data_IF_826049993962
#
_entry.id   IF_826049993962
#
_cell.length_a   1.000
_cell.length_b   1.000
_cell.length_c   1.000
_cell.angle_alpha   90.00
_cell.angle_beta   90.00
_cell.angle_gamma   90.00
#
_symmetry.space_group_name_H-M   'P 1'
#
loop_
_entity.id
_entity.type
_entity.pdbx_description
1 polymer ?
#
# COMPACT_ATOMS: atom_id res chain seq x y z
N UNK A 1 4.52 -24.83 19.43
CA UNK A 1 3.16 -24.87 20.08
C UNK A 1 2.77 -23.30 20.71
N UNK A 2 3.82 -23.13 21.57
CA UNK A 2 4.02 -21.53 21.82
C UNK A 2 3.94 -20.52 21.07
N UNK A 3 4.90 -20.84 20.03
CA UNK A 3 4.92 -19.24 19.54
C UNK A 3 3.27 -19.72 18.35
N UNK A 4 2.77 -20.44 18.13
CA UNK A 4 1.32 -20.30 17.60
C UNK A 4 0.19 -19.54 18.14
N UNK A 5 0.15 -19.82 19.41
CA UNK A 5 -0.21 -19.31 20.55
C UNK A 5 -0.39 -17.86 20.34
N UNK A 6 1.08 -17.22 20.41
CA UNK A 6 1.53 -15.87 20.70
C UNK A 6 0.87 -15.58 19.25
N UNK A 7 1.61 -15.85 18.17
CA UNK A 7 0.96 -15.37 17.05
C UNK A 7 -0.81 -15.26 16.55
N UNK A 8 -1.19 -16.58 17.25
CA UNK A 8 -2.73 -16.21 16.91
C UNK A 8 -3.32 -15.14 17.77
N UNK A 9 -2.50 -14.96 19.25
CA UNK A 9 -2.66 -13.73 20.21
C UNK A 9 -2.67 -12.40 19.86
N UNK A 10 -1.35 -12.50 18.88
CA UNK A 10 -1.17 -11.14 18.48
C UNK A 10 -2.13 -11.11 17.65
N UNK A 11 -2.39 -12.03 16.22
CA UNK A 11 -3.07 -11.57 15.42
C UNK A 11 -5.13 -11.31 15.76
N UNK A 12 -5.54 -12.03 16.65
CA UNK A 12 -6.48 -11.91 17.47
C UNK A 12 -6.74 -10.72 17.83
N UNK A 13 -5.60 -9.79 18.63
CA UNK A 13 -5.51 -8.38 18.70
C UNK A 13 -5.57 -7.65 18.21
N UNK A 14 -5.23 -8.05 17.03
CA UNK A 14 -4.58 -6.60 15.45
C UNK A 14 -6.03 -6.68 14.94
N UNK A 15 -6.60 -7.56 14.87
CA UNK A 15 -8.28 -7.94 14.12
C UNK A 15 -9.16 -6.91 15.20
N UNK A 16 -9.15 -7.07 16.43
CA UNK A 16 -9.77 -6.44 17.41
C UNK A 16 -9.41 -4.66 18.04
N UNK A 17 -8.75 -4.85 16.97
CA UNK A 17 -8.15 -2.96 17.27
C UNK A 17 -9.88 -2.21 17.41
N UNK A 18 -10.41 -2.26 16.66
CA UNK A 18 -11.51 -1.31 17.31
C UNK A 18 -12.32 -1.23 18.37
N UNK A 19 -12.30 -2.48 19.30
CA UNK A 19 -12.52 -2.30 21.05
C UNK A 19 -11.72 -1.90 21.99
N UNK A 20 -10.44 -1.35 21.51
CA UNK A 20 -9.64 -1.02 22.18
C UNK A 20 -8.87 0.11 22.06
N UNK A 21 -9.13 0.44 20.84
CA UNK A 21 -8.28 1.54 20.07
C UNK A 21 -8.62 3.08 20.51
N UNK A 22 -9.58 3.19 21.38
CA UNK A 22 -10.30 4.88 22.27
C UNK A 22 -9.11 4.71 23.47
N UNK A 23 -8.98 3.36 24.06
CA UNK A 23 -8.11 3.43 25.16
C UNK A 23 -6.86 3.77 24.94
N UNK A 24 -6.22 2.47 23.62
CA UNK A 24 -4.59 2.53 23.48
C UNK A 24 -4.58 3.05 22.00
N UNK A 25 -4.77 4.72 21.74
CA UNK A 25 -4.33 4.98 20.37
C UNK A 25 -3.16 4.54 19.83
N UNK A 26 -2.34 4.15 20.38
CA UNK A 26 -0.71 4.12 20.17
C UNK A 26 -0.79 2.68 19.51
N UNK A 27 -1.69 1.88 20.32
CA UNK A 27 -1.39 0.39 19.87
C UNK A 27 -1.95 -0.16 18.73
N UNK A 28 -0.79 -0.19 17.66
CA UNK A 28 -1.07 0.03 15.98
C UNK A 28 -0.79 -1.77 15.94
N UNK A 29 -1.77 -2.22 15.09
CA UNK A 29 -1.50 -3.67 14.74
C UNK A 29 0.32 -4.32 14.63
N UNK A 30 1.03 -2.85 13.93
CA UNK A 30 2.32 -3.63 14.07
C UNK A 30 2.73 -3.59 15.06
N UNK A 31 2.82 -3.30 15.98
CA UNK A 31 2.98 -3.15 17.72
C UNK A 31 3.00 -3.96 18.48
N UNK A 32 1.94 -4.94 17.87
CA UNK A 32 1.15 -5.89 18.26
C UNK A 32 1.54 -6.86 18.00
N UNK A 33 2.23 -7.15 16.73
CA UNK A 33 3.15 -8.20 16.18
C UNK A 33 4.56 -7.88 17.19
N UNK A 34 5.45 -6.64 16.80
CA UNK A 34 6.89 -6.19 17.93
C UNK A 34 6.80 -7.00 19.16
N UNK A 35 5.60 -6.59 19.63
CA UNK A 35 5.55 -7.22 20.67
C UNK A 35 5.53 -8.67 21.00
N UNK A 36 4.77 -9.18 20.34
CA UNK A 36 4.58 -10.49 20.58
C UNK A 36 5.84 -11.28 19.57
N UNK A 37 6.72 -10.69 18.95
CA UNK A 37 8.14 -11.30 18.50
C UNK A 37 8.99 -11.02 19.21
N UNK A 38 8.82 -9.89 20.18
CA UNK A 38 9.99 -9.38 21.45
C UNK A 38 9.54 -10.63 22.59
N UNK A 39 8.10 -10.87 22.54
CA UNK A 39 8.25 -11.93 23.49
C UNK A 39 8.69 -13.29 23.36
N UNK A 40 8.63 -13.90 22.04
CA UNK A 40 9.49 -14.76 21.82
C UNK A 40 10.64 -14.62 22.69
N UNK A 41 11.39 -14.21 22.57
CA UNK A 41 12.79 -14.08 23.18
C UNK A 41 12.72 -14.80 24.48
N UNK A 42 12.08 -14.32 25.18
CA UNK A 42 11.72 -14.25 26.91
C UNK A 42 11.28 -15.81 27.15
N UNK A 43 10.49 -15.72 26.01
CA UNK A 43 9.79 -17.03 26.43
C UNK A 43 10.46 -18.52 25.97
N UNK A 44 10.58 -19.71 26.80
CA UNK A 44 11.20 -21.05 26.90
C UNK A 44 10.09 -21.78 26.33
N UNK A 45 10.91 -23.11 25.94
CA UNK A 45 10.30 -24.51 25.46
C UNK A 45 10.51 -25.38 26.85
N UNK A 46 9.50 -26.01 27.06
CA UNK A 46 9.42 -26.91 27.90
C UNK A 46 11.29 -27.85 28.08
N UNK A 47 12.20 -27.64 27.42
CA UNK A 47 13.55 -27.98 28.06
C UNK A 47 13.76 -26.90 28.58
N UNK A 48 13.84 -25.88 28.68
CA UNK A 48 13.76 -24.42 29.42
C UNK A 48 15.24 -23.58 28.13
N UNK A 49 14.68 -24.34 27.43
CA UNK A 49 15.81 -23.44 25.93
C UNK A 49 14.67 -22.30 25.17
N UNK A 50 15.45 -21.37 25.07
CA UNK A 50 14.94 -20.59 24.37
C UNK A 50 14.34 -20.41 23.21
N UNK A 51 13.13 -20.18 22.63
CA UNK A 51 12.07 -20.71 21.46
C UNK A 51 12.84 -19.64 20.32
N UNK A 52 13.09 -19.01 20.88
CA UNK A 52 13.82 -18.23 19.53
C UNK A 52 15.14 -17.64 19.94
N UNK A 53 16.38 -17.29 19.49
CA UNK A 53 17.70 -16.56 19.77
C UNK A 53 17.90 -15.56 18.30
N UNK A 54 18.46 -14.36 18.93
CA UNK A 54 19.21 -13.22 18.03
C UNK A 54 19.93 -14.29 16.82
N UNK A 55 20.52 -15.10 16.77
CA UNK A 55 20.91 -15.50 15.60
C UNK A 55 20.36 -16.38 14.82
N UNK A 56 19.38 -16.85 15.31
CA UNK A 56 18.55 -17.75 14.51
C UNK A 56 17.73 -16.42 13.69
N UNK A 57 17.25 -15.50 13.96
CA UNK A 57 16.47 -14.52 13.48
C UNK A 57 17.65 -13.71 12.83
N UNK A 58 18.65 -13.29 12.86
CA UNK A 58 19.71 -12.77 12.06
C UNK A 58 19.52 -13.39 10.58
N UNK A 59 19.76 -14.64 10.73
CA UNK A 59 20.00 -15.39 9.56
C UNK A 59 19.15 -15.63 8.30
N UNK A 60 17.93 -15.78 9.06
CA UNK A 60 16.65 -16.16 8.30
C UNK A 60 15.74 -14.70 8.52
N UNK A 61 16.18 -13.65 8.82
CA UNK A 61 15.01 -12.54 8.50
C UNK A 61 15.60 -11.74 7.17
N UNK A 62 14.68 -11.74 6.40
CA UNK A 62 14.80 -11.28 4.86
C UNK A 62 15.13 -9.78 5.13
N UNK A 63 16.53 -9.50 5.17
CA UNK A 63 16.78 -8.05 5.28
C UNK A 63 16.34 -7.00 4.39
N UNK A 64 16.82 -7.74 3.15
CA UNK A 64 16.59 -6.91 1.94
C UNK A 64 14.64 -6.51 1.69
N UNK A 65 13.97 -7.08 2.38
CA UNK A 65 12.48 -7.15 2.51
C UNK A 65 12.14 -5.78 3.27
N UNK A 66 13.09 -5.60 4.66
CA UNK A 66 13.18 -4.54 5.83
C UNK A 66 13.53 -3.19 4.79
N UNK A 67 14.75 -3.06 4.47
CA UNK A 67 15.53 -1.75 3.90
C UNK A 67 14.66 -1.75 2.40
N UNK A 68 13.76 -2.48 1.71
CA UNK A 68 12.85 -2.02 1.05
C UNK A 68 11.72 -1.22 1.13
N UNK A 69 10.78 -1.60 2.38
CA UNK A 69 10.06 -1.00 2.98
C UNK A 69 10.53 -0.12 3.86
N UNK A 70 11.58 0.62 4.44
CA UNK A 70 12.25 1.16 4.84
C UNK A 70 12.38 2.09 3.99
N UNK A 71 13.07 1.97 2.76
CA UNK A 71 13.32 2.91 1.53
C UNK A 71 12.32 3.35 1.01
N UNK A 72 11.57 2.58 0.61
CA UNK A 72 9.90 3.11 0.16
C UNK A 72 9.14 3.99 1.11
N UNK A 73 8.61 3.96 2.42
CA UNK A 73 8.44 4.69 3.37
C UNK A 73 9.10 6.35 3.60
N UNK A 74 10.50 6.04 3.28
CA UNK A 74 11.49 7.16 3.29
C UNK A 74 11.09 8.09 2.30
N UNK A 75 11.09 7.28 1.09
CA UNK A 75 10.98 8.02 -0.97
C UNK A 75 9.72 9.19 -0.41
N UNK A 76 8.40 8.13 0.18
CA UNK A 76 7.12 8.36 -0.70
C UNK A 76 7.27 9.94 1.14
N UNK A 77 7.99 9.79 1.64
CA UNK A 77 8.02 10.93 2.92
C UNK A 77 8.85 12.08 2.86
N UNK A 78 9.83 12.01 1.55
CA UNK A 78 10.60 13.10 0.54
C UNK A 78 9.83 13.43 -0.41
N UNK A 79 9.24 13.06 -0.96
CA UNK A 79 8.22 13.16 -2.27
C UNK A 79 6.95 14.47 -1.29
N UNK A 80 6.43 13.90 0.08
CA UNK A 80 5.38 14.62 0.48
C UNK A 80 5.82 15.54 0.93
N UNK A 81 7.35 15.82 1.57
CA UNK A 81 8.03 16.93 2.19
C UNK A 81 8.75 17.61 1.55
N UNK A 82 8.84 17.30 -0.01
CA UNK A 82 9.33 18.37 -1.13
C UNK A 82 8.45 19.14 -1.57
N UNK A 83 7.35 19.05 -1.57
CA UNK A 83 6.07 19.75 -2.18
C UNK A 83 6.23 19.38 -4.33
N UNK A 84 6.69 18.12 -4.16
CA UNK A 84 6.50 17.39 -5.62
C UNK A 84 4.98 17.10 -5.64
N UNK A 85 4.22 16.89 -4.87
CA UNK A 85 2.89 16.69 -4.64
C UNK A 85 1.94 17.63 -5.39
N UNK A 86 2.10 18.57 -4.82
CA UNK A 86 1.64 19.89 -5.51
C UNK A 86 1.98 20.56 -6.65
N UNK A 87 3.38 20.27 -7.37
CA UNK A 87 3.62 20.57 -8.32
C UNK A 87 2.75 19.43 -9.77
N UNK A 88 3.04 18.30 -9.27
CA UNK A 88 2.34 17.37 -9.93
C UNK A 88 0.54 17.84 -9.91
N UNK A 89 0.13 17.95 -8.90
CA UNK A 89 -1.11 18.25 -9.03
C UNK A 89 -1.72 19.56 -10.42
N UNK A 90 -0.82 20.92 -9.90
CA UNK A 90 -0.68 21.51 -10.99
C UNK A 90 -0.46 21.45 -12.49
N UNK A 91 0.71 20.40 -13.01
CA UNK A 91 0.73 20.15 -13.92
C UNK A 91 -0.75 19.30 -14.90
N UNK A 92 -0.96 18.56 -13.67
CA UNK A 92 -1.99 17.88 -14.38
C UNK A 92 -3.50 18.54 -14.70
N UNK A 93 -3.57 19.84 -13.54
CA UNK A 93 -4.93 20.66 -13.73
C UNK A 93 -4.90 21.67 -15.23
N UNK A 94 -3.55 21.83 -15.66
CA UNK A 94 -3.05 22.43 -16.89
C UNK A 94 -3.31 21.89 -18.07
N UNK A 95 -3.61 20.45 -17.93
CA UNK A 95 -4.25 20.00 -19.33
C UNK A 95 -6.16 19.78 -19.25
N UNK A 96 -6.24 20.38 -20.10
CA UNK A 96 -7.56 19.94 -20.68
C UNK A 96 -8.28 19.41 -20.76
N UNK A 97 -9.01 18.23 -19.64
CA UNK A 97 -8.92 17.12 -19.74
C UNK A 97 -10.47 17.16 -19.51
N UNK A 98 -11.29 17.31 -20.86
CA UNK A 98 -12.57 17.57 -20.69
C UNK A 98 -13.13 15.98 -20.54
N UNK A 99 -12.48 14.73 -21.15
CA UNK A 99 -12.54 13.68 -21.25
C UNK A 99 -12.81 12.78 -19.83
N UNK A 100 -13.64 12.53 -19.30
CA UNK A 100 -13.85 11.72 -17.48
C UNK A 100 -12.85 10.22 -17.55
N UNK A 101 -13.04 9.42 -18.97
CA UNK A 101 -12.18 7.86 -18.99
C UNK A 101 -10.82 8.53 -19.09
N UNK A 102 -10.06 9.68 -20.02
CA UNK A 102 -9.10 10.11 -19.56
C UNK A 102 -8.47 10.21 -18.40
N UNK A 103 -9.15 11.08 -17.58
CA UNK A 103 -9.11 11.59 -16.29
C UNK A 103 -8.43 10.85 -15.83
N UNK A 104 -9.44 9.41 -15.29
CA UNK A 104 -9.55 8.37 -14.61
C UNK A 104 -8.45 7.40 -14.86
N UNK A 105 -7.98 7.40 -16.50
CA UNK A 105 -6.85 6.52 -16.92
C UNK A 105 -5.63 7.63 -16.27
N UNK A 106 -5.82 8.88 -16.50
CA UNK A 106 -4.30 8.97 -16.12
C UNK A 106 -4.03 8.66 -14.28
N UNK A 107 -5.40 9.16 -13.97
CA UNK A 107 -5.34 9.06 -11.79
C UNK A 107 -4.60 7.14 -11.86
N UNK A 108 -5.25 6.64 -12.66
CA UNK A 108 -5.05 5.23 -12.29
C UNK A 108 -3.57 4.85 -12.51
N UNK A 109 -3.48 5.49 -13.77
CA UNK A 109 -1.88 4.95 -14.20
C UNK A 109 -0.92 5.52 -13.23
N UNK A 110 -1.26 6.64 -13.02
CA UNK A 110 -0.16 7.39 -11.99
C UNK A 110 -0.26 6.83 -10.96
N UNK A 111 -1.22 6.12 -10.34
CA UNK A 111 -1.51 5.45 -8.69
C UNK A 111 -0.61 4.39 -9.29
N UNK A 112 -0.96 3.51 -10.16
CA UNK A 112 -0.36 2.39 -10.53
C UNK A 112 1.38 2.19 -10.42
N UNK A 113 1.81 3.37 -11.49
CA UNK A 113 3.33 3.48 -11.74
C UNK A 113 4.03 3.86 -10.53
N UNK A 114 3.20 4.60 -9.59
CA UNK A 114 4.35 4.70 -7.72
C UNK A 114 4.03 3.55 -7.25
N UNK A 115 2.74 3.16 -7.16
CA UNK A 115 2.79 2.18 -6.02
C UNK A 115 3.58 1.20 -6.74
N UNK A 116 3.94 0.92 -7.72
CA UNK A 116 5.28 -0.11 -7.92
C UNK A 116 6.47 0.22 -7.80
N UNK A 117 6.80 1.83 -7.65
CA UNK A 117 7.88 1.95 -6.93
C UNK A 117 7.95 2.06 -5.59
N UNK A 118 7.39 2.88 -4.72
CA UNK A 118 7.00 2.69 -3.72
C UNK A 118 5.80 1.53 -2.84
N UNK A 119 5.64 1.88 -1.45
CA UNK A 119 4.85 1.09 -0.76
C UNK A 119 3.82 1.97 -1.12
N UNK A 120 2.33 1.13 -0.98
CA UNK A 120 1.19 1.31 -1.12
C UNK A 120 0.63 2.55 -0.20
N UNK A 121 1.00 2.52 1.26
CA UNK A 121 0.73 3.49 1.90
C UNK A 121 1.50 5.05 1.57
N UNK A 122 2.57 5.07 0.98
CA UNK A 122 3.61 6.10 0.67
C UNK A 122 3.02 6.63 -0.83
N UNK A 123 2.62 5.61 -1.53
CA UNK A 123 1.76 5.93 -2.43
C UNK A 123 0.64 6.54 -2.20
N UNK A 124 0.09 6.02 -1.77
CA UNK A 124 -1.67 6.91 -1.06
C UNK A 124 -1.06 8.08 -0.27
N UNK A 125 -0.38 8.77 0.72
CA UNK A 125 0.16 9.61 1.04
C UNK A 125 0.50 10.90 -0.07
N UNK A 126 1.37 10.60 -1.26
CA UNK A 126 1.23 11.02 -2.23
C UNK A 126 0.03 11.44 -3.29
N UNK A 127 -0.10 10.41 -3.63
CA UNK A 127 -1.16 10.61 -4.66
C UNK A 127 -2.66 11.10 -4.50
N UNK A 128 -3.26 10.71 -3.11
CA UNK A 128 -4.63 11.23 -2.36
C UNK A 128 -4.73 12.92 -2.31
N UNK A 129 -3.61 13.69 -2.07
CA UNK A 129 -3.29 15.18 -2.50
C UNK A 129 -3.59 15.49 -3.62
N UNK A 130 -3.00 14.87 -4.18
CA UNK A 130 -2.68 15.22 -6.01
C UNK A 130 -4.08 14.77 -6.59
N UNK A 131 -4.86 14.20 -6.56
CA UNK A 131 -6.08 13.61 -6.40
C UNK A 131 -7.32 14.44 -6.42
N UNK A 132 -7.29 15.00 -4.69
CA UNK A 132 -7.76 15.89 -4.43
C UNK A 132 -7.89 17.32 -5.25
N UNK A 133 -6.76 17.55 -5.33
CA UNK A 133 -6.02 19.26 -6.34
C UNK A 133 -6.42 18.88 -7.74
N UNK A 134 -6.65 18.32 -8.69
CA UNK A 134 -6.99 17.51 -9.68
C UNK A 134 -8.57 17.82 -9.44
N UNK A 135 -9.17 17.24 -8.96
CA UNK A 135 -10.90 17.12 -8.47
C UNK A 135 -11.39 18.69 -8.41
N UNK A 136 -10.47 19.17 -7.05
CA UNK A 136 -11.13 21.23 -7.17
C UNK A 136 -11.22 21.58 -8.51
N UNK A 137 -9.45 21.77 -8.96
CA UNK A 137 -9.24 22.45 -10.24
C UNK A 137 -10.09 22.19 -11.09
N UNK A 138 -10.42 21.26 -11.55
CA UNK A 138 -11.16 20.56 -12.31
C UNK A 138 -13.26 21.24 -11.85
N UNK A 139 -13.70 21.28 -10.80
CA UNK A 139 -14.98 21.50 -10.27
C UNK A 139 -15.37 20.03 -10.23
N UNK A 140 -14.76 18.65 -10.28
CA UNK A 140 -15.79 17.78 -9.89
C UNK A 140 -15.58 16.98 -8.81
N UNK A 141 -16.76 16.40 -8.13
CA UNK A 141 -17.01 15.25 -7.37
C UNK A 141 -15.33 14.84 -6.84
N UNK A 142 -15.29 14.84 -5.59
CA UNK A 142 -13.44 14.56 -5.03
C UNK A 142 -13.52 13.34 -4.55
N UNK A 143 -14.69 12.74 -4.17
CA UNK A 143 -14.92 11.26 -3.53
C UNK A 143 -14.54 10.08 -4.48
N UNK A 144 -15.62 10.12 -5.97
CA UNK A 144 -15.60 9.32 -6.67
C UNK A 144 -14.20 8.46 -7.38
N UNK A 145 -13.44 9.65 -7.46
CA UNK A 145 -12.00 9.83 -8.03
C UNK A 145 -10.89 9.34 -7.07
N UNK A 146 -11.31 9.59 -5.71
CA UNK A 146 -10.35 9.08 -4.28
C UNK A 146 -10.33 7.41 -3.96
N UNK A 147 -12.26 6.83 -4.67
CA UNK A 147 -11.89 5.52 -4.78
C UNK A 147 -11.68 4.74 -5.86
N UNK A 148 -11.30 5.54 -6.73
CA UNK A 148 -10.65 5.06 -7.79
C UNK A 148 -9.06 5.08 -7.82
N UNK A 149 -8.82 6.14 -7.35
CA UNK A 149 -7.09 6.21 -6.71
C UNK A 149 -7.07 5.13 -5.81
N UNK A 150 -7.91 4.96 -4.44
CA UNK A 150 -7.63 3.88 -3.79
C UNK A 150 -7.31 2.52 -3.91
N UNK A 151 -8.31 2.41 -4.85
CA UNK A 151 -8.09 0.53 -5.74
C UNK A 151 -6.85 0.86 -6.41
N UNK A 152 -6.47 1.91 -7.36
CA UNK A 152 -5.50 1.57 -7.97
C UNK A 152 -4.29 1.74 -7.67
N UNK A 153 -3.67 2.60 -6.39
CA UNK A 153 -2.56 1.88 -5.86
C UNK A 153 -1.83 0.47 -4.87
N UNK A 154 -3.36 0.15 -5.21
CA UNK A 154 -2.83 -1.35 -4.68
C UNK A 154 -2.81 -2.25 -5.75
N UNK A 155 -2.73 -1.97 -7.26
CA UNK A 155 -2.79 -2.39 -7.98
C UNK A 155 -1.28 -2.42 -8.98
N UNK A 156 -0.66 -3.26 -8.25
CA UNK A 156 1.12 -2.94 -8.36
C UNK A 156 1.65 -4.39 -8.71
N UNK A 157 2.26 -4.88 -9.99
CA UNK A 157 3.02 -6.06 -9.93
C UNK A 157 3.78 -6.00 -10.79
N UNK A 158 4.41 -4.94 -10.99
CA UNK A 158 6.04 -5.13 -12.08
C UNK A 158 6.90 -5.28 -11.37
N UNK A 159 7.36 -4.48 -10.43
CA UNK A 159 8.32 -4.15 -9.38
C UNK A 159 8.87 -4.77 -8.27
N UNK A 160 9.51 -5.47 -7.61
CA UNK A 160 9.65 -6.32 -6.41
C UNK A 160 9.72 -5.75 -5.09
N UNK A 161 9.05 -4.75 -5.55
CA UNK A 161 8.48 -3.01 -3.78
C UNK A 161 8.06 -3.53 -2.58
N UNK A 162 7.97 -3.57 -1.71
CA UNK A 162 7.29 -4.18 -0.48
C UNK A 162 7.16 -5.12 -0.52
N UNK A 163 5.49 -5.27 -0.43
CA UNK A 163 5.44 -7.38 -0.10
C UNK A 163 5.53 -7.92 -1.35
N UNK A 164 5.81 -7.60 -2.45
CA UNK A 164 5.55 -8.20 -3.34
C UNK A 164 7.28 -8.74 -4.04
N UNK A 165 8.35 -8.51 -3.02
CA UNK A 165 9.53 -9.02 -2.90
C UNK A 165 9.77 -10.60 -2.67
N UNK A 166 8.15 -10.33 -1.71
CA UNK A 166 8.23 -11.84 -0.85
C UNK A 166 8.84 -13.46 -1.63
N UNK A 167 7.69 -13.22 -3.11
CA UNK A 167 8.31 -14.24 -3.86
C UNK A 167 9.34 -14.54 -4.76
N UNK A 168 10.45 -13.33 -4.68
CA UNK A 168 11.39 -13.55 -4.75
C UNK A 168 12.18 -14.14 -3.75
N UNK A 169 12.14 -13.80 -2.32
CA UNK A 169 12.79 -14.25 -1.72
C UNK A 169 12.67 -15.99 -1.54
N UNK A 170 11.90 -16.42 -2.40
CA UNK A 170 11.33 -17.86 -2.15
C UNK A 170 12.23 -18.18 -3.93
N UNK A 171 12.49 -17.66 -4.43
CA UNK A 171 13.12 -17.97 -5.67
C UNK A 171 12.46 -18.03 -7.35
N UNK A 172 11.70 -16.94 -7.26
CA UNK A 172 11.05 -16.49 -8.24
C UNK A 172 11.71 -15.14 -8.79
N UNK A 173 12.13 -15.73 -10.02
CA UNK A 173 13.56 -14.56 -10.89
C UNK A 173 12.74 -13.17 -11.00
N UNK A 174 13.20 -12.10 -10.66
CA UNK A 174 12.60 -10.74 -10.71
C UNK A 174 12.75 -10.58 -12.50
N UNK A 175 13.05 -10.78 -12.99
CA UNK A 175 12.81 -10.81 -14.64
C UNK A 175 11.68 -11.48 -15.03
N UNK A 176 11.41 -12.63 -14.60
CA UNK A 176 10.19 -13.25 -15.22
C UNK A 176 8.54 -12.43 -14.11
N UNK A 177 8.93 -12.22 -13.02
CA UNK A 177 8.10 -10.94 -12.43
C UNK A 177 7.78 -9.80 -13.15
N UNK A 178 8.80 -9.31 -13.73
CA UNK A 178 8.70 -7.93 -14.44
C UNK A 178 8.00 -8.19 -15.98
N UNK A 179 8.62 -9.20 -16.63
CA UNK A 179 7.87 -9.49 -17.72
C UNK A 179 6.22 -9.90 -17.87
N UNK A 180 5.70 -10.47 -16.77
CA UNK A 180 4.40 -10.94 -16.56
C UNK A 180 3.67 -10.17 -15.53
N UNK A 181 4.21 -9.38 -14.77
CA UNK A 181 3.45 -7.92 -14.17
C UNK A 181 3.17 -6.87 -14.78
N UNK A 182 4.13 -6.77 -16.12
CA UNK A 182 3.54 -5.70 -17.10
C UNK A 182 2.67 -5.94 -17.71
N UNK A 183 2.17 -7.01 -17.94
CA UNK A 183 1.43 -7.36 -18.65
C UNK A 183 -0.08 -7.48 -17.90
N UNK A 184 -0.15 -7.73 -16.83
CA UNK A 184 -1.10 -7.91 -15.76
C UNK A 184 -1.35 -6.21 -15.57
N UNK A 185 -0.48 -5.80 -15.49
CA UNK A 185 -0.29 -3.75 -14.85
C UNK A 185 -1.74 -3.25 -16.25
N UNK A 186 -1.15 -3.95 -17.03
CA UNK A 186 -1.51 -2.75 -18.26
C UNK A 186 -3.38 -3.30 -18.50
N UNK A 187 -3.71 -4.71 -17.77
CA UNK A 187 -5.13 -5.00 -18.33
C UNK A 187 -5.68 -4.60 -17.08
N UNK A 188 -4.62 -4.43 -15.74
CA UNK A 188 -5.67 -3.98 -14.73
C UNK A 188 -5.90 -2.86 -15.12
N UNK A 189 -4.77 -1.42 -15.30
CA UNK A 189 -5.03 -0.35 -15.72
C UNK A 189 -6.16 0.16 -16.48
N UNK A 190 -6.32 -1.09 -17.17
CA UNK A 190 -7.63 -0.59 -18.46
C UNK A 190 -8.92 -0.89 -18.34
N UNK A 191 -9.02 -2.24 -17.45
CA UNK A 191 -9.95 -2.62 -16.73
C UNK A 191 -10.40 -1.60 -15.75
N UNK A 192 -10.02 -1.06 -14.52
CA UNK A 192 -9.82 -0.31 -13.38
C UNK A 192 -10.51 1.03 -14.05
N UNK A 193 -9.91 1.47 -14.96
CA UNK A 193 -9.94 2.51 -15.97
C UNK A 193 -11.71 2.96 -16.45
N UNK A 194 -11.50 1.57 -16.77
CA UNK A 194 -13.13 1.28 -17.68
C UNK A 194 -14.50 1.25 -16.41
N UNK A 195 -14.12 0.60 -15.49
CA UNK A 195 -14.70 0.05 -14.63
C UNK A 195 -15.27 1.47 -13.57
N UNK A 196 -14.33 2.03 -13.24
CA UNK A 196 -14.24 3.80 -12.71
C UNK A 196 -14.89 4.67 -13.44
N UNK A 197 -14.56 4.40 -14.62
CA UNK A 197 -15.14 5.58 -15.32
C UNK A 197 -16.70 5.31 -16.03
N UNK A 198 -17.16 3.96 -15.86
CA UNK A 198 -18.74 3.49 -15.99
C UNK A 198 -19.34 4.48 -14.56
N UNK A 199 -18.83 3.66 -13.41
CA UNK A 199 -19.08 3.98 -12.08
C UNK A 199 -19.40 5.76 -12.03
N UNK A 200 -18.87 6.27 -12.81
CA UNK A 200 -18.64 7.99 -12.54
C UNK A 200 -19.35 8.50 -13.55
N UNK A 201 -19.87 8.19 -14.50
CA UNK A 201 -20.38 8.19 -15.41
C UNK A 201 -22.25 8.39 -15.61
N UNK A 202 -22.45 6.59 -15.06
CA UNK A 202 -23.49 6.07 -15.25
C UNK A 202 -24.14 6.12 -13.58
N UNK A 203 -23.25 5.46 -13.02
CA UNK A 203 -23.99 5.57 -10.98
C UNK A 203 -24.28 6.24 -10.31
N UNK A 204 -24.93 7.53 -10.38
CA UNK A 204 -25.09 8.82 -9.32
C UNK A 204 -25.00 8.27 -7.97
N UNK A 205 -25.22 7.21 -7.81
CA UNK A 205 -24.90 6.74 -5.79
C UNK A 205 -23.17 6.80 -6.15
N UNK A 206 -22.45 6.39 -6.87
CA UNK A 206 -20.88 6.59 -6.59
C UNK A 206 -20.34 7.86 -6.32
N UNK A 207 -21.06 8.73 -6.39
CA UNK A 207 -20.77 10.15 -5.88
C UNK A 207 -21.11 10.43 -4.76
N UNK A 208 -22.44 9.74 -3.89
CA UNK A 208 -23.56 9.69 -2.81
C UNK A 208 -22.65 9.51 -1.96
N UNK A 209 -21.82 8.59 -1.60
CA UNK A 209 -21.54 7.73 -0.55
C UNK A 209 -20.49 8.33 0.05
N UNK A 210 -20.83 9.30 1.53
CA UNK A 210 -20.83 10.03 2.19
C UNK A 210 -20.72 9.12 3.74
#
# INVERSE_FOLDING_TARGET
>A
RISLIVFAAAALLAFTRQLYQRQFPGLKPGFVFLIGGLLMFFLRDEEKKPIITWEHVEQNLMWGMFFLFAGGTALGALVNGSGASEVFAGLIARFPVHNTFLLVLIIVTLNVVLSDVINNTACAAVTIPIVIGIAQGLSLPVIPYLWVATVSYNLSYTLPTSIRSIPIGYGLSPRYMFARGIVLTVVMVLAVSVIGWTLITFWPGFSVLT
#
